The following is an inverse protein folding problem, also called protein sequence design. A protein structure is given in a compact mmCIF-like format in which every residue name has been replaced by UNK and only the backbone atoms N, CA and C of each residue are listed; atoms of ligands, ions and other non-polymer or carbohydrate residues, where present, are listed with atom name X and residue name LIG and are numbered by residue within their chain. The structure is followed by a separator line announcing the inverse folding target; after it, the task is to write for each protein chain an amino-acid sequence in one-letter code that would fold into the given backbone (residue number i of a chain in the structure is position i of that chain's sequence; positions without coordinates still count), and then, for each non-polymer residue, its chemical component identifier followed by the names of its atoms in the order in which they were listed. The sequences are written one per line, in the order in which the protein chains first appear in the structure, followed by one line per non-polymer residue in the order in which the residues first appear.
data_IF_417311535830
#
_entry.id   IF_417311535830
#
_cell.length_a   1.000
_cell.length_b   1.000
_cell.length_c   1.000
_cell.angle_alpha   90.00
_cell.angle_beta   90.00
_cell.angle_gamma   90.00
#
_symmetry.space_group_name_H-M   'P 1'
#
loop_
_entity.id
_entity.type
_entity.pdbx_description
1 polymer ?
#
# COMPACT_ATOMS: atom_id res chain seq x y z
N UNK A 1 12.60 -9.71 2.91
CA UNK A 1 11.70 -9.38 4.91
C UNK A 1 10.35 -8.73 4.54
N UNK A 2 10.47 -8.21 3.35
CA UNK A 2 9.21 -7.04 3.40
C UNK A 2 7.72 -8.00 3.32
N UNK A 3 8.31 -9.43 2.67
CA UNK A 3 7.19 -10.40 2.34
C UNK A 3 6.93 -11.14 3.44
N UNK A 4 7.40 -11.20 4.95
CA UNK A 4 6.97 -11.84 6.42
C UNK A 4 5.43 -11.14 6.43
N UNK A 5 5.02 -12.22 7.10
CA UNK A 5 3.76 -11.59 7.83
C UNK A 5 3.65 -10.85 8.49
N UNK A 6 4.48 -10.55 9.50
CA UNK A 6 4.24 -9.42 10.41
C UNK A 6 4.80 -7.93 10.02
N UNK A 7 5.43 -7.83 8.55
CA UNK A 7 5.02 -6.67 7.30
C UNK A 7 3.59 -6.04 7.11
N UNK A 8 2.20 -7.30 7.41
CA UNK A 8 1.28 -7.11 6.94
C UNK A 8 0.58 -5.30 7.66
N UNK A 9 0.77 -4.87 7.03
CA UNK A 9 1.00 -3.47 8.17
C UNK A 9 -0.74 -3.11 8.27
N UNK A 10 -1.48 -3.18 6.89
CA UNK A 10 -2.64 -3.47 6.77
C UNK A 10 -3.52 -3.86 7.75
N UNK A 11 -3.38 -5.43 8.35
CA UNK A 11 -3.79 -5.92 9.39
C UNK A 11 -3.42 -5.37 10.44
N UNK A 12 -2.31 -4.64 10.85
CA UNK A 12 -2.08 -4.15 11.95
C UNK A 12 -2.51 -2.56 12.57
N UNK A 13 -2.53 -1.90 11.30
CA UNK A 13 -3.03 -0.61 10.93
C UNK A 13 -4.25 -0.06 10.36
N UNK A 14 -5.30 -1.26 10.26
CA UNK A 14 -5.99 -0.99 9.31
C UNK A 14 -7.40 0.31 9.61
N UNK A 15 -7.15 1.01 10.53
CA UNK A 15 -8.23 2.39 10.47
C UNK A 15 -7.05 3.75 9.64
N UNK A 16 -5.77 3.25 9.11
CA UNK A 16 -5.22 4.36 8.19
C UNK A 16 -6.07 4.39 6.87
N UNK A 17 -5.99 5.71 6.35
CA UNK A 17 -6.49 6.02 5.47
C UNK A 17 -6.12 5.46 4.33
N UNK A 18 -5.05 4.52 3.59
CA UNK A 18 -4.26 4.08 2.73
C UNK A 18 -5.19 2.60 2.13
N UNK A 19 -5.62 2.42 3.90
CA UNK A 19 -5.98 0.76 4.02
C UNK A 19 -7.41 0.85 4.02
N UNK A 20 -8.14 1.91 3.85
CA UNK A 20 -9.82 2.41 4.11
C UNK A 20 -9.79 2.56 2.21
N UNK A 21 -8.88 3.11 1.29
CA UNK A 21 -8.66 3.38 0.08
C UNK A 21 -8.52 2.24 -1.06
N UNK A 22 -8.00 0.99 -0.48
CA UNK A 22 -7.55 -0.63 -0.54
C UNK A 22 -8.65 -1.05 -0.68
N UNK A 23 -9.54 -0.89 0.65
CA UNK A 23 -10.86 -1.52 1.05
C UNK A 23 -12.29 -1.32 -0.25
N UNK A 24 -11.96 0.08 -0.61
CA UNK A 24 -12.92 0.35 -1.81
C UNK A 24 -12.82 -0.10 -2.84
N UNK A 25 -11.27 -0.61 -3.70
CA UNK A 25 -10.98 -1.04 -4.49
C UNK A 25 -11.06 -2.62 -4.48
N UNK A 26 -10.94 -3.45 -3.30
CA UNK A 26 -11.39 -5.05 -3.06
C UNK A 26 -12.86 -5.02 -2.89
N UNK A 27 -13.59 -3.86 -2.70
CA UNK A 27 -15.22 -3.96 -2.55
C UNK A 27 -15.88 -3.56 -3.87
N UNK A 28 -15.00 -3.13 -4.99
CA UNK A 28 -15.72 -2.96 -6.40
C UNK A 28 -17.14 -3.36 -6.12
N UNK A 29 -17.99 -3.25 -6.90
CA UNK A 29 -18.97 -3.98 -7.09
C UNK A 29 -18.96 -4.58 -8.86
N UNK A 30 -18.99 -6.07 -9.03
CA UNK A 30 -18.97 -6.49 -9.99
C UNK A 30 -19.97 -7.21 -11.14
N UNK A 31 -21.16 -6.97 -10.29
CA UNK A 31 -22.78 -7.31 -10.27
C UNK A 31 -22.43 -6.98 -11.62
N UNK A 32 -23.39 -7.93 -12.60
CA UNK A 32 -23.53 -7.33 -14.05
C UNK A 32 -22.60 -6.93 -14.97
N UNK A 33 -21.36 -6.95 -14.33
CA UNK A 33 -19.98 -6.16 -15.14
C UNK A 33 -19.91 -7.12 -16.00
N UNK A 34 -19.08 -7.04 -17.30
CA UNK A 34 -18.34 -8.23 -17.90
C UNK A 34 -17.68 -7.34 -19.00
N UNK A 35 -16.44 -7.83 -19.02
CA UNK A 35 -15.31 -7.45 -20.10
C UNK A 35 -15.18 -8.22 -21.15
N UNK A 36 -14.88 -8.05 -22.69
CA UNK A 36 -14.63 -8.96 -23.44
C UNK A 36 -13.17 -9.68 -23.36
N UNK A 37 -11.98 -8.88 -22.47
CA UNK A 37 -10.95 -9.11 -22.79
C UNK A 37 -11.16 -10.43 -21.60
N UNK A 38 -12.11 -10.19 -20.38
CA UNK A 38 -11.96 -11.10 -19.49
C UNK A 38 -12.30 -12.11 -19.75
N UNK A 39 -13.18 -12.32 -20.49
CA UNK A 39 -14.15 -13.27 -21.06
C UNK A 39 -13.40 -13.86 -22.52
N UNK A 40 -12.60 -13.43 -23.27
CA UNK A 40 -12.01 -14.14 -24.51
C UNK A 40 -10.60 -14.36 -24.14
N UNK A 41 -10.17 -13.12 -23.72
CA UNK A 41 -8.47 -13.34 -24.05
C UNK A 41 -7.38 -13.43 -22.80
N UNK A 42 -8.30 -13.53 -21.27
CA UNK A 42 -7.98 -13.89 -20.12
C UNK A 42 -6.98 -15.55 -20.52
N UNK A 43 -7.33 -15.98 -20.87
CA UNK A 43 -7.54 -17.90 -20.66
C UNK A 43 -7.42 -18.38 -19.84
N UNK A 44 -7.98 -17.88 -18.80
CA UNK A 44 -8.11 -18.99 -17.26
C UNK A 44 -9.82 -19.10 -17.45
N UNK A 45 -9.78 -20.37 -17.05
CA UNK A 45 -11.17 -20.90 -16.55
C UNK A 45 -11.58 -20.79 -15.10
N UNK A 46 -10.54 -20.06 -14.57
CA UNK A 46 -10.55 -19.61 -12.94
C UNK A 46 -11.40 -18.73 -12.58
N UNK A 47 -12.86 -19.22 -11.72
CA UNK A 47 -13.32 -17.87 -11.16
C UNK A 47 -13.13 -16.73 -10.47
N UNK A 48 -12.18 -17.65 -10.02
CA UNK A 48 -10.77 -16.06 -9.39
C UNK A 48 -10.41 -14.95 -10.41
N UNK A 49 -9.95 -15.82 -10.70
CA UNK A 49 -8.92 -14.88 -11.96
C UNK A 49 -10.33 -13.96 -12.88
N UNK A 50 -11.04 -14.44 -13.09
CA UNK A 50 -11.84 -13.30 -14.02
C UNK A 50 -12.71 -12.59 -13.47
N UNK A 51 -12.78 -13.16 -11.63
CA UNK A 51 -13.31 -12.16 -11.06
C UNK A 51 -12.45 -10.91 -10.60
N UNK A 52 -11.21 -10.90 -10.59
CA UNK A 52 -10.03 -10.16 -10.48
C UNK A 52 -9.62 -9.72 -11.83
N UNK A 53 -9.84 -9.92 -12.91
CA UNK A 53 -9.78 -9.26 -14.51
C UNK A 53 -11.20 -8.47 -14.53
N UNK A 54 -12.04 -8.66 -14.05
CA UNK A 54 -13.74 -7.67 -13.94
C UNK A 54 -13.53 -6.31 -13.20
N UNK A 55 -12.74 -6.89 -11.77
CA UNK A 55 -12.31 -5.48 -11.07
C UNK A 55 -10.86 -4.95 -11.60
N UNK A 56 -9.99 -5.03 -12.81
CA UNK A 56 -9.29 -4.38 -12.60
C UNK A 56 -9.94 -3.94 -14.16
N UNK A 57 -10.63 -4.45 -14.73
CA UNK A 57 -11.00 -3.30 -16.29
C UNK A 57 -12.44 -2.37 -15.60
N UNK A 58 -13.07 -2.65 -14.34
CA UNK A 58 -13.73 -1.65 -13.44
C UNK A 58 -13.77 -0.77 -13.31
N UNK A 59 -11.97 -1.09 -12.50
CA UNK A 59 -11.49 0.66 -11.95
C UNK A 59 -10.73 1.26 -13.05
N UNK A 60 -10.38 0.71 -14.28
CA UNK A 60 -9.84 1.19 -14.83
C UNK A 60 -10.80 2.15 -15.76
N UNK A 61 -12.17 1.41 -16.22
CA UNK A 61 -13.02 2.28 -16.23
C UNK A 61 -13.85 3.51 -15.51
N UNK A 62 -13.72 3.20 -14.20
CA UNK A 62 -13.92 4.29 -13.47
C UNK A 62 -13.00 5.71 -13.56
N UNK A 63 -12.45 5.56 -13.28
CA UNK A 63 -10.53 6.09 -13.71
C UNK A 63 -10.36 6.89 -15.10
N UNK A 64 -10.83 6.32 -15.89
CA UNK A 64 -10.78 7.02 -17.52
C UNK A 64 -11.91 8.09 -17.23
N UNK A 65 -12.97 8.31 -16.37
CA UNK A 65 -13.86 9.43 -16.01
C UNK A 65 -13.51 10.39 -15.78
N UNK A 66 -12.23 10.41 -14.97
CA UNK A 66 -11.75 11.33 -13.96
C UNK A 66 -10.31 11.71 -14.76
N UNK A 67 -9.82 13.14 -14.09
CA UNK A 67 -9.09 13.73 -15.27
C UNK A 67 -8.10 14.82 -14.12
N UNK A 68 -6.68 15.47 -14.50
CA UNK A 68 -5.90 15.96 -13.23
C UNK A 68 -5.42 15.40 -11.79
N UNK A 69 -5.34 15.65 -11.12
CA UNK A 69 -4.78 15.32 -9.76
C UNK A 69 -5.38 13.94 -9.00
N UNK A 70 -7.52 13.96 -9.24
CA UNK A 70 -7.68 12.51 -9.34
C UNK A 70 -7.39 11.65 -9.60
N UNK A 71 -7.21 11.84 -11.19
CA UNK A 71 -6.79 10.92 -12.03
C UNK A 71 -5.33 10.17 -11.59
N UNK A 72 -4.12 11.19 -11.13
CA UNK A 72 -3.34 10.48 -10.50
C UNK A 72 -3.25 9.69 -9.80
N UNK A 73 -3.50 10.42 -8.55
CA UNK A 73 -3.73 9.96 -6.92
C UNK A 73 -4.88 8.57 -7.42
N UNK A 74 -5.77 8.44 -8.02
CA UNK A 74 -6.35 7.11 -7.95
C UNK A 74 -6.01 6.02 -9.17
N UNK A 75 -4.82 6.78 -9.96
CA UNK A 75 -3.95 5.41 -10.60
C UNK A 75 -3.04 4.79 -10.01
N UNK A 76 -2.86 5.87 -9.09
CA UNK A 76 -1.39 5.08 -7.78
C UNK A 76 -1.91 3.99 -6.99
N UNK A 77 -3.03 4.53 -6.10
CA UNK A 77 -4.13 3.36 -5.60
C UNK A 77 -3.91 2.22 -6.27
N UNK A 78 -4.27 2.47 -7.64
CA UNK A 78 -4.97 0.69 -8.42
C UNK A 78 -3.94 0.67 -8.52
N UNK A 79 -2.38 1.32 -9.08
CA UNK A 79 -0.93 0.56 -9.59
C UNK A 79 -1.03 -0.46 -8.35
N UNK A 80 -0.76 0.00 -7.03
CA UNK A 80 -0.27 -0.87 -5.85
C UNK A 80 -1.18 -1.76 -5.66
N UNK A 81 -2.59 -1.50 -5.49
CA UNK A 81 -3.49 -2.74 -5.53
C UNK A 81 -3.34 -3.25 -6.34
N UNK A 82 -3.45 -3.68 -7.48
CA UNK A 82 -2.99 -4.23 -8.37
C UNK A 82 -1.88 -5.05 -8.59
N UNK A 83 -0.21 -4.71 -8.01
CA UNK A 83 0.44 -5.53 -7.85
C UNK A 83 0.15 -6.37 -6.52
N UNK A 84 -0.46 -6.04 -5.54
CA UNK A 84 -0.55 -6.64 -4.25
C UNK A 84 -1.67 -8.11 -4.35
N UNK A 85 -2.58 -7.79 -5.55
CA UNK A 85 -3.62 -8.78 -6.37
C UNK A 85 -2.66 -9.67 -7.26
N UNK A 86 -1.77 -9.34 -7.69
CA UNK A 86 -0.90 -10.21 -8.73
C UNK A 86 0.19 -10.74 -7.79
N UNK A 87 0.70 -10.27 -6.33
CA UNK A 87 1.26 -10.98 -5.52
C UNK A 87 0.92 -11.94 -4.85
N UNK A 88 -0.69 -11.56 -4.20
CA UNK A 88 -1.53 -12.43 -3.72
C UNK A 88 -1.76 -13.88 -4.48
N UNK A 89 -2.17 -13.72 -5.38
CA UNK A 89 -3.03 -14.83 -6.14
C UNK A 89 -1.86 -15.43 -6.91
N UNK A 90 -0.60 -14.61 -7.31
CA UNK A 90 0.55 -15.76 -8.61
C UNK A 90 1.92 -15.62 -8.33
N UNK A 91 1.89 -15.43 -7.03
CA UNK A 91 3.47 -15.43 -6.46
C UNK A 91 3.50 -17.03 -5.55
N UNK A 92 4.61 -17.26 -5.65
CA UNK A 92 5.27 -17.74 -4.63
C UNK A 92 6.28 -17.51 -3.65
N UNK A 93 6.61 -17.04 -2.30
CA UNK A 93 7.48 -16.18 -1.85
C UNK A 93 7.96 -15.01 -3.07
N UNK A 94 9.38 -14.88 -3.22
CA UNK A 94 9.96 -13.64 -4.44
C UNK A 94 9.88 -14.10 -6.04
N UNK A 95 8.73 -15.15 -6.26
CA UNK A 95 8.93 -15.06 -7.68
C UNK A 95 7.30 -15.39 -7.92
N UNK A 96 7.02 -14.56 -9.20
CA UNK A 96 5.64 -14.78 -9.91
C UNK A 96 5.63 -16.27 -10.70
N UNK A 97 4.49 -17.09 -10.50
CA UNK A 97 4.84 -18.31 -10.88
C UNK A 97 3.29 -19.08 -11.67
N UNK A 98 2.43 -17.98 -12.15
CA UNK A 98 1.71 -17.99 -13.60
C UNK A 98 1.59 -16.63 -14.22
N UNK A 99 2.96 -16.31 -15.06
CA UNK A 99 3.04 -15.22 -15.57
C UNK A 99 2.16 -15.85 -17.01
N UNK A 100 1.50 -16.18 -17.37
CA UNK A 100 0.37 -16.64 -18.40
C UNK A 100 -0.76 -15.24 -17.94
N UNK A 101 -1.59 -15.82 -16.91
CA UNK A 101 -2.61 -15.38 -16.45
C UNK A 101 -2.49 -13.90 -15.87
N UNK A 102 -1.25 -13.30 -15.13
CA UNK A 102 -0.65 -11.60 -14.52
C UNK A 102 -0.20 -11.39 -15.50
N UNK A 103 0.35 -11.89 -17.11
CA UNK A 103 0.78 -11.12 -17.96
C UNK A 103 -0.12 -11.04 -18.60
N UNK A 104 -1.46 -11.89 -18.94
CA UNK A 104 -2.76 -10.81 -19.54
C UNK A 104 -3.54 -10.07 -18.74
N UNK A 105 -3.31 -9.62 -17.09
CA UNK A 105 -3.54 -8.87 -16.79
C UNK A 105 -3.04 -7.58 -17.00
N UNK A 106 -1.74 -7.49 -16.73
CA UNK A 106 -0.90 -6.44 -17.53
C UNK A 106 -1.77 -5.80 -18.85
N UNK A 107 -1.79 -6.92 -19.87
CA UNK A 107 -2.25 -6.82 -21.12
C UNK A 107 -3.44 -5.89 -20.88
N UNK A 108 -4.30 -6.34 -20.45
CA UNK A 108 -5.65 -5.30 -19.89
C UNK A 108 -5.35 -3.96 -19.73
N UNK A 109 -4.29 -4.19 -18.75
CA UNK A 109 -4.14 -2.31 -18.26
C UNK A 109 -3.56 -1.76 -19.63
N UNK A 110 -2.60 -2.41 -20.14
CA UNK A 110 -2.19 -1.59 -21.58
C UNK A 110 -3.12 -1.17 -22.61
N UNK A 111 -3.63 -2.52 -23.08
CA UNK A 111 -5.12 -2.21 -24.16
C UNK A 111 -6.10 -1.16 -23.40
N UNK A 112 -6.24 -0.99 -21.88
CA UNK A 112 -6.90 0.23 -21.31
C UNK A 112 -6.71 1.61 -21.81
N UNK A 113 -5.03 1.69 -21.93
CA UNK A 113 -4.56 3.13 -21.76
C UNK A 113 -4.40 3.33 -23.31
N UNK A 114 -3.99 2.04 -24.36
CA UNK A 114 -4.09 2.65 -25.44
C UNK A 114 -5.19 2.88 -26.31
N UNK A 115 -6.52 2.49 -25.48
CA UNK A 115 -7.81 3.39 -25.94
C UNK A 115 -8.11 4.39 -25.43
N UNK A 116 -7.28 4.27 -24.18
CA UNK A 116 -7.81 6.07 -23.42
C UNK A 116 -6.24 6.38 -23.01
N UNK A 117 -5.69 7.04 -23.39
CA UNK A 117 -4.59 7.79 -23.09
C UNK A 117 -4.18 8.77 -21.88
N UNK A 118 -5.71 9.06 -21.66
CA UNK A 118 -5.22 9.91 -20.14
C UNK A 118 -5.40 8.64 -18.75
N UNK A 119 -5.68 7.66 -19.02
CA UNK A 119 -4.70 6.44 -18.16
C UNK A 119 -3.56 6.11 -18.27
N UNK A 120 -2.72 7.09 -19.05
CA UNK A 120 -1.36 6.76 -19.10
C UNK A 120 -0.10 6.81 -17.51
N UNK A 121 -0.79 7.70 -16.81
CA UNK A 121 -0.71 7.33 -15.23
C UNK A 121 -1.03 6.33 -14.44
N UNK A 122 -1.97 5.68 -14.86
CA UNK A 122 -2.50 4.10 -14.49
C UNK A 122 -1.51 3.17 -14.88
N UNK A 123 -0.18 2.92 -16.13
CA UNK A 123 0.48 2.33 -16.64
C UNK A 123 1.03 1.26 -15.54
N UNK A 124 0.88 -0.23 -15.27
CA UNK A 124 1.76 -0.79 -14.70
C UNK A 124 2.66 -1.45 -15.34
N UNK A 125 3.92 -0.93 -14.36
CA UNK A 125 5.33 -2.21 -15.12
C UNK A 125 5.38 -3.39 -14.39
N UNK A 126 5.90 -4.17 -14.92
CA UNK A 126 6.22 -5.56 -14.26
C UNK A 126 7.13 -4.93 -13.31
N UNK A 127 7.09 -5.34 -11.88
CA UNK A 127 8.13 -5.60 -11.23
C UNK A 127 9.36 -6.58 -11.05
N UNK A 128 10.44 -6.80 -11.16
CA UNK A 128 11.58 -7.28 -10.96
C UNK A 128 11.53 -8.41 -10.00
N UNK A 129 10.95 -8.27 -8.92
CA UNK A 129 10.52 -9.10 -7.79
C UNK A 129 9.32 -8.83 -6.88
N UNK A 130 8.34 -9.02 -6.48
CA UNK A 130 6.77 -9.10 -5.64
C UNK A 130 7.28 -8.71 -4.15
N UNK A 131 8.65 -8.51 -3.63
CA UNK A 131 9.43 -7.70 -2.64
C UNK A 131 9.46 -6.66 -3.05
N UNK A 132 9.64 -6.33 -4.17
CA UNK A 132 10.03 -4.62 -4.44
C UNK A 132 8.85 -4.44 -4.46
N UNK A 133 7.96 -4.69 -5.56
CA UNK A 133 6.56 -4.23 -5.64
C UNK A 133 5.55 -3.79 -3.98
N UNK A 134 5.95 -4.78 -2.86
CA UNK A 134 5.91 -4.29 -1.57
C UNK A 134 6.01 -3.40 -1.12
N UNK A 135 7.54 -2.82 -0.99
CA UNK A 135 8.81 -1.92 -0.71
C UNK A 135 7.87 -1.03 -0.87
N UNK A 136 8.19 -0.61 -2.20
CA UNK A 136 7.36 0.95 -2.74
C UNK A 136 5.58 0.85 -2.58
N UNK A 137 4.89 0.05 -2.17
CA UNK A 137 3.54 0.11 -1.79
C UNK A 137 3.85 0.77 -0.70
N UNK A 138 4.47 -0.21 0.56
CA UNK A 138 4.94 0.28 1.70
C UNK A 138 5.25 1.68 2.21
N UNK A 139 5.77 2.21 1.17
CA UNK A 139 6.63 3.71 0.73
C UNK A 139 5.12 4.36 0.78
N UNK A 140 4.98 4.20 -0.61
CA UNK A 140 3.04 4.89 -0.88
C UNK A 140 2.91 5.37 0.47
N UNK A 141 2.09 4.14 0.87
CA UNK A 141 1.17 3.83 2.31
C UNK A 141 1.48 4.65 3.31
N UNK A 142 2.70 5.04 3.72
CA UNK A 142 3.28 5.50 4.77
C UNK A 142 3.14 7.10 4.39
N UNK A 143 3.52 7.59 3.26
CA UNK A 143 3.38 9.22 3.02
C UNK A 143 2.15 9.61 2.86
N UNK A 144 1.00 8.79 2.46
CA UNK A 144 -0.99 9.32 2.31
C UNK A 144 -0.96 9.25 4.12
N UNK A 145 -0.05 8.19 4.89
CA UNK A 145 -0.53 8.30 6.09
C UNK A 145 0.09 8.82 7.55
N UNK A 146 0.92 9.77 6.72
CA UNK A 146 2.00 10.34 7.65
C UNK A 146 1.42 11.47 8.50
N UNK A 147 0.52 12.02 8.17
CA UNK A 147 -0.22 13.03 9.12
C UNK A 147 -1.11 12.02 10.35
N UNK A 148 -1.36 10.65 10.38
CA UNK A 148 -2.24 10.15 11.05
C UNK A 148 -1.90 9.29 11.98
N UNK A 149 -0.23 9.14 11.63
CA UNK A 149 0.66 8.96 12.66
C UNK A 149 0.85 9.49 13.58
N UNK A 150 0.03 9.21 14.85
CA UNK A 150 0.63 10.35 16.08
C UNK A 150 0.35 9.55 17.59
N UNK A 151 1.35 9.60 17.97
CA UNK A 151 1.21 9.02 19.57
C UNK A 151 0.39 9.78 20.07
N UNK A 152 0.50 11.12 20.38
CA UNK A 152 -0.29 11.80 21.16
C UNK A 152 -1.96 11.75 21.42
N UNK A 153 -2.34 11.06 19.72
CA UNK A 153 -3.74 10.94 19.61
C UNK A 153 -4.27 9.43 20.07
N UNK A 154 -2.78 8.60 20.37
CA UNK A 154 -3.41 7.12 20.42
C UNK A 154 -3.05 6.33 21.96
N UNK A 155 -3.93 5.47 22.09
CA UNK A 155 -2.93 4.90 23.69
C UNK A 155 -1.70 3.90 23.40
N UNK A 156 -0.62 3.54 24.23
CA UNK A 156 0.29 2.85 24.15
C UNK A 156 0.82 1.82 23.46
N UNK A 157 -0.43 0.81 23.27
CA UNK A 157 -0.42 -0.47 22.71
C UNK A 157 -0.11 -0.14 20.33
N UNK A 158 -1.10 1.38 20.42
CA UNK A 158 -1.19 1.52 19.20
C UNK A 158 -0.09 2.60 19.09
N UNK A 159 0.68 3.76 19.72
CA UNK A 159 1.73 4.12 19.35
C UNK A 159 3.13 3.38 19.40
N UNK A 160 3.23 1.84 20.21
CA UNK A 160 4.24 0.98 20.03
C UNK A 160 4.37 0.51 18.63
N UNK A 161 2.96 0.04 17.83
CA UNK A 161 2.67 -0.28 16.19
C UNK A 161 2.97 0.32 15.74
N UNK A 162 2.98 1.92 15.76
CA UNK A 162 3.07 3.10 14.97
C UNK A 162 4.94 3.07 14.91
N UNK A 163 5.68 3.32 16.11
CA UNK A 163 7.22 2.87 16.05
C UNK A 163 7.66 1.94 15.49
N UNK A 164 6.73 0.34 15.26
CA UNK A 164 7.66 -0.55 14.59
C UNK A 164 7.61 -0.43 13.18
N UNK A 165 5.98 0.23 13.13
CA UNK A 165 5.92 0.60 11.14
C UNK A 165 6.96 1.44 10.44
N UNK A 166 6.83 2.38 11.57
CA UNK A 166 7.96 3.57 11.22
C UNK A 166 9.72 3.61 10.81
N UNK A 167 9.50 2.31 11.93
CA UNK A 167 11.02 1.65 12.02
C UNK A 167 11.13 1.14 10.63
N UNK A 168 10.54 -0.16 10.20
CA UNK A 168 10.55 -0.82 9.14
C UNK A 168 10.09 0.45 7.95
N UNK A 169 9.71 1.23 7.59
CA UNK A 169 9.50 2.37 6.63
C UNK A 169 11.15 2.94 6.66
N UNK A 170 11.39 3.50 8.12
CA UNK A 170 12.48 4.14 7.66
C UNK A 170 13.99 3.22 6.97
N UNK A 171 13.67 2.15 7.02
CA UNK A 171 14.60 1.30 6.68
C UNK A 171 14.69 0.71 5.30
N UNK A 172 13.44 0.91 4.91
CA UNK A 172 12.66 0.90 3.08
C UNK A 172 13.14 2.18 2.64
N UNK A 173 13.28 3.35 3.35
CA UNK A 173 13.12 5.05 2.89
C UNK A 173 14.97 5.01 2.75
N UNK A 174 15.68 4.07 3.47
CA UNK A 174 17.10 4.61 3.19
C UNK A 174 17.67 4.07 2.06
N UNK A 175 17.01 2.61 1.93
CA UNK A 175 17.74 1.99 0.33
C UNK A 175 17.23 2.60 -0.91
N UNK A 176 15.91 3.40 -0.53
CA UNK A 176 15.75 3.87 -2.09
C UNK A 176 16.23 5.75 -2.20
N UNK A 177 16.55 6.25 -1.13
CA UNK A 177 16.99 7.32 -0.77
C UNK A 177 17.93 7.96 -1.59
N UNK A 178 18.98 6.90 -1.58
CA UNK A 178 20.18 7.10 -2.63
C UNK A 178 19.95 7.42 -4.33
N UNK A 179 19.03 6.74 -4.39
CA UNK A 179 18.26 6.60 -5.93
C UNK A 179 17.31 7.85 -6.58
N UNK A 180 16.60 7.80 -5.69
CA UNK A 180 15.20 8.83 -5.23
C UNK A 180 15.19 9.96 -4.99
N UNK A 181 16.09 10.53 -3.97
CA UNK A 181 16.63 12.03 -3.69
C UNK A 181 17.76 12.76 -4.22
N UNK A 182 18.32 12.14 -4.42
CA UNK A 182 19.23 12.63 -5.99
C UNK A 182 19.16 13.10 -6.74
N UNK A 183 19.78 13.97 -7.10
CA UNK A 183 18.92 15.35 -8.20
C UNK A 183 19.02 14.34 -9.77
N UNK A 184 18.68 13.49 -9.88
CA UNK A 184 18.88 12.98 -11.21
C UNK A 184 16.90 13.39 -12.08
N UNK A 185 16.50 13.93 -12.96
CA UNK A 185 15.27 14.23 -13.81
C UNK A 185 14.55 12.33 -13.75
N UNK A 186 15.40 11.26 -14.33
CA UNK A 186 15.17 10.22 -14.68
C UNK A 186 14.68 9.36 -13.64
N UNK A 187 15.01 9.45 -12.44
CA UNK A 187 14.45 8.95 -10.79
C UNK A 187 13.87 9.53 -10.56
N UNK A 188 13.62 10.89 -10.68
CA UNK A 188 12.07 11.91 -10.16
C UNK A 188 10.79 10.80 -10.26
N UNK A 189 10.88 10.91 -11.72
CA UNK A 189 9.21 10.68 -12.73
C UNK A 189 9.27 9.17 -11.95
N UNK A 190 10.11 8.38 -11.65
CA UNK A 190 10.04 6.84 -11.30
C UNK A 190 9.65 6.41 -9.47
N UNK A 191 10.27 7.75 -8.99
CA UNK A 191 10.40 7.41 -7.42
C UNK A 191 9.28 8.45 -6.82
N UNK A 192 8.74 9.76 -7.39
CA UNK A 192 6.98 10.62 -6.82
C UNK A 192 6.22 9.57 -6.75
N UNK A 193 5.82 8.43 -7.43
CA UNK A 193 4.63 7.61 -6.95
C UNK A 193 4.61 7.04 -5.73
N UNK A 194 5.94 6.79 -5.62
CA UNK A 194 5.90 6.21 -3.36
C UNK A 194 6.79 6.85 -2.68
N UNK A 195 7.65 7.60 -2.83
CA UNK A 195 9.01 8.90 -2.38
C UNK A 195 8.60 9.82 -2.35
N UNK A 196 8.39 10.56 -1.27
CA UNK A 196 8.99 11.85 -0.78
C UNK A 196 9.91 12.37 -0.22
N UNK A 197 11.09 13.38 -0.55
CA UNK A 197 11.95 13.44 -0.48
C UNK A 197 11.80 15.07 0.70
N UNK A 198 11.11 15.47 1.03
CA UNK A 198 10.95 16.44 1.96
C UNK A 198 10.97 16.05 3.28
N UNK A 199 11.89 16.61 3.89
CA UNK A 199 12.59 16.42 5.14
C UNK A 199 11.15 16.08 6.65
N UNK A 200 10.44 16.94 6.13
CA UNK A 200 9.44 17.25 7.18
C UNK A 200 8.38 16.25 7.18
N UNK A 201 8.38 15.36 6.18
CA UNK A 201 7.60 13.75 5.60
C UNK A 201 8.37 12.29 5.79
N UNK A 202 9.42 12.88 6.62
CA UNK A 202 10.72 11.51 6.29
C UNK A 202 10.43 10.60 7.55
N UNK A 203 10.31 9.49 7.34
CA UNK A 203 10.55 8.64 8.34
C UNK A 203 11.49 8.34 9.88
N UNK A 204 12.54 8.87 9.64
CA UNK A 204 13.50 9.13 10.68
C UNK A 204 13.38 10.49 11.78
N UNK A 205 12.73 11.35 11.21
CA UNK A 205 12.19 12.34 11.73
C UNK A 205 10.81 12.19 12.64
N UNK A 206 10.00 11.68 12.10
CA UNK A 206 9.01 11.14 12.49
C UNK A 206 9.38 9.78 13.65
N UNK A 207 9.76 8.95 13.19
CA UNK A 207 10.35 7.82 14.02
C UNK A 207 10.96 8.36 15.51
N UNK A 208 11.94 9.38 15.58
CA UNK A 208 12.41 9.98 16.92
C UNK A 208 11.57 10.52 17.44
N UNK A 209 10.38 11.24 17.44
CA UNK A 209 9.27 11.60 17.66
C UNK A 209 8.24 10.37 18.28
N UNK A 210 7.54 9.89 17.63
CA UNK A 210 7.00 8.67 18.30
C UNK A 210 7.84 7.84 19.14
N UNK A 211 8.94 7.69 19.43
CA UNK A 211 9.99 7.11 20.37
C UNK A 211 10.18 8.19 21.73
N UNK A 212 10.22 9.26 21.49
CA UNK A 212 10.02 10.31 22.95
C UNK A 212 8.09 10.08 23.54
N UNK A 213 7.64 9.94 22.24
CA UNK A 213 6.02 10.35 23.07
C UNK A 213 5.76 8.92 23.63
N UNK A 214 6.33 7.60 23.02
CA UNK A 214 5.70 6.39 23.94
C UNK A 214 6.61 6.43 25.43
N UNK A 215 7.91 6.92 25.26
CA UNK A 215 8.83 6.91 26.72
C UNK A 215 7.91 7.57 27.45
N UNK A 216 7.03 8.45 26.75
CA UNK A 216 6.42 9.65 28.20
C UNK A 216 5.12 9.48 28.22
N UNK A 217 4.17 8.01 27.54
CA UNK A 217 3.58 7.21 28.06
C UNK A 217 3.76 5.95 28.76
N UNK A 218 4.62 5.14 28.99
CA UNK A 218 5.75 4.52 29.84
C UNK A 218 5.85 5.27 31.18
N UNK A 219 6.10 6.67 31.30
CA UNK A 219 6.51 7.25 32.50
C UNK A 219 4.69 7.33 33.12
N UNK A 220 4.14 7.68 32.38
CA UNK A 220 2.65 7.89 32.68
C UNK A 220 1.76 6.93 33.53
N UNK A 221 2.28 5.63 33.04
CA UNK A 221 1.80 4.13 33.29
C UNK A 221 2.19 3.37 34.81
N UNK A 222 3.71 4.44 35.23
CA UNK A 222 4.52 3.52 36.27
C UNK A 222 3.61 4.92 37.67
N UNK A 223 3.56 5.84 37.29
CA UNK A 223 3.03 6.53 38.18
C UNK A 223 2.00 6.56 38.69
N UNK A 224 0.82 5.70 37.90
CA UNK A 224 -0.97 5.94 38.04
C UNK A 224 -0.61 4.48 39.11
N UNK A 225 -0.84 4.68 40.91
CA UNK A 225 -1.10 3.75 41.61
C UNK A 225 -1.65 2.47 40.82
N UNK A 226 -1.57 1.26 40.85
CA UNK A 226 -2.44 0.09 41.31
C UNK A 226 -3.32 0.08 42.39
N UNK A 227 -4.54 0.84 41.81
CA UNK A 227 -5.42 0.64 42.56
C UNK A 227 -5.87 -0.51 43.07
N UNK A 228 -6.04 -1.05 44.48
CA UNK A 228 -7.31 -1.73 44.94
C UNK A 228 -7.01 -3.72 44.48
N UNK A 229 -5.95 -4.18 44.83
CA UNK A 229 -6.43 -5.73 44.79
C UNK A 229 -6.80 -6.03 46.44
N UNK A 230 -7.34 -5.54 47.43
CA UNK A 230 -7.42 -6.17 48.89
C UNK A 230 -8.52 -6.42 48.65
N UNK A 231 -8.54 -7.77 49.09
CA UNK A 231 -9.61 -8.87 49.68
C UNK A 231 -9.95 -8.31 51.07
N UNK A 232 -11.39 -9.14 51.39
CA UNK A 232 -11.60 -9.36 52.62
C UNK A 232 -12.39 -10.61 52.68
N UNK A 233 -11.14 -10.98 53.63
CA UNK A 233 -11.49 -12.45 54.57
C UNK A 233 -11.74 -12.28 56.04
N UNK A 234 -13.04 -12.34 56.81
CA UNK A 234 -13.58 -12.43 57.81
C UNK A 234 -14.73 -12.57 57.48
#
# INVERSE_FOLDING_TARGET
MALLEENNWENHLGKLPSYEEYKKLDAVDIKDYSDGFCEKDLGSPKKEDKELCYKVSKHLKILSGLSGDKLKHGCFYFQYWFYDQIRKHYSTGNTINNETVSGKLFDLVQLKIDKSSNLLPCKCYVFVTPEGGKEEKDLHDYFENHKYIDCTKSDKPTCEKYVRYVTYIDKLFKKKEDNCCDYDELYEDSCEPYIKCENETRPDGLLTKLKSDLKTLEAKEKEVPKAGGGGDAQ
#
